data_IF_875422818580
#
_entry.id   IF_875422818580
#
_cell.length_a   1.000
_cell.length_b   1.000
_cell.length_c   1.000
_cell.angle_alpha   90.00
_cell.angle_beta   90.00
_cell.angle_gamma   90.00
#
_symmetry.space_group_name_H-M   'P 1'
#
loop_
_entity.id
_entity.type
_entity.pdbx_description
1 polymer ?
#
# COMPACT_ATOMS: atom_id res chain seq x y z
N UNK A 1 -52.31 23.91 -3.77
CA UNK A 1 -51.32 24.37 -4.07
C UNK A 1 -50.00 24.16 -2.61
N UNK A 2 -50.35 24.41 -1.46
CA UNK A 2 -49.17 24.60 -0.25
C UNK A 2 -48.51 23.24 0.35
N UNK A 3 -49.26 22.21 -0.69
CA UNK A 3 -48.71 20.73 -0.45
C UNK A 3 -47.79 20.19 -1.10
N UNK A 4 -47.38 20.84 -2.66
CA UNK A 4 -46.74 20.20 -3.72
C UNK A 4 -45.47 21.06 -3.45
N UNK A 5 -45.16 22.07 -2.67
CA UNK A 5 -43.63 22.45 -2.46
C UNK A 5 -43.30 21.68 -1.43
N UNK A 6 -42.95 20.63 -0.44
CA UNK A 6 -42.68 20.03 0.67
C UNK A 6 -42.50 18.69 -0.22
N UNK A 7 -43.09 18.50 -1.05
CA UNK A 7 -43.48 17.01 -2.26
C UNK A 7 -42.09 17.43 -2.73
N UNK A 8 -41.90 18.34 -3.63
CA UNK A 8 -41.11 18.66 -4.71
C UNK A 8 -39.37 18.48 -4.17
N UNK A 9 -39.47 18.92 -2.84
CA UNK A 9 -38.28 19.32 -1.99
C UNK A 9 -37.83 18.14 -1.81
N UNK A 10 -38.40 17.06 -1.14
CA UNK A 10 -38.16 15.67 -0.81
C UNK A 10 -37.32 14.78 -2.11
N UNK A 11 -38.22 15.47 -3.22
CA UNK A 11 -38.03 14.07 -4.48
C UNK A 11 -36.50 14.50 -4.65
N UNK A 12 -36.13 15.90 -4.75
CA UNK A 12 -34.92 16.56 -5.16
C UNK A 12 -33.83 16.04 -4.24
N UNK A 13 -33.93 15.67 -2.81
CA UNK A 13 -33.12 15.41 -1.67
C UNK A 13 -32.79 13.52 -2.14
N UNK A 14 -34.05 13.42 -2.67
CA UNK A 14 -33.60 11.53 -2.98
C UNK A 14 -33.19 11.63 -4.58
N UNK A 15 -32.92 12.55 -5.26
CA UNK A 15 -31.41 12.25 -6.23
C UNK A 15 -30.58 12.97 -5.92
N UNK A 16 -30.07 13.71 -5.13
CA UNK A 16 -29.02 14.26 -4.76
C UNK A 16 -28.10 13.22 -4.69
N UNK A 17 -28.19 12.12 -4.73
CA UNK A 17 -27.02 11.28 -4.26
C UNK A 17 -25.74 11.25 -5.62
N UNK A 18 -24.60 11.89 -4.84
CA UNK A 18 -23.64 11.87 -6.26
C UNK A 18 -22.94 10.56 -5.85
N UNK A 19 -23.02 9.83 -6.73
CA UNK A 19 -22.17 8.42 -6.92
C UNK A 19 -20.52 9.06 -7.09
N UNK A 20 -19.95 9.91 -6.64
CA UNK A 20 -18.88 9.96 -7.01
C UNK A 20 -17.74 8.54 -6.35
N UNK A 21 -17.32 7.96 -7.59
CA UNK A 21 -16.42 7.13 -7.78
C UNK A 21 -14.76 7.49 -6.76
N UNK A 22 -15.28 7.58 -5.65
CA UNK A 22 -13.69 8.07 -5.29
C UNK A 22 -12.71 6.56 -5.49
N UNK A 23 -12.24 6.66 -6.48
CA UNK A 23 -10.96 5.86 -7.04
C UNK A 23 -10.10 6.68 -5.89
N UNK A 24 -10.33 5.59 -4.86
CA UNK A 24 -9.14 5.45 -3.92
C UNK A 24 -7.73 4.97 -4.57
N UNK A 25 -7.37 6.56 -4.90
CA UNK A 25 -5.75 7.02 -5.01
C UNK A 25 -4.72 5.75 -4.18
N UNK A 26 -4.97 4.63 -4.81
CA UNK A 26 -3.88 3.78 -4.07
C UNK A 26 -2.45 4.15 -4.37
N UNK A 27 -1.76 5.10 -3.50
CA UNK A 27 -0.80 5.41 -3.82
C UNK A 27 0.18 4.19 -4.80
N UNK A 28 0.59 4.20 -5.88
CA UNK A 28 1.61 2.91 -6.09
C UNK A 28 2.45 2.39 -5.15
N UNK A 29 2.30 1.24 -4.71
CA UNK A 29 3.30 1.41 -3.86
C UNK A 29 4.97 0.95 -4.81
N UNK A 30 5.85 1.63 -4.54
CA UNK A 30 6.67 2.17 -4.84
C UNK A 30 7.68 0.47 -4.36
N UNK A 31 7.72 -0.24 -3.59
CA UNK A 31 8.33 -1.01 -3.19
C UNK A 31 7.75 -2.16 -4.34
N UNK A 32 9.61 -3.01 -4.66
CA UNK A 32 9.60 -4.24 -5.56
C UNK A 32 8.67 -5.23 -4.63
N UNK A 33 8.02 -6.23 -5.50
CA UNK A 33 7.06 -7.26 -4.94
C UNK A 33 8.07 -8.16 -4.74
N UNK A 34 7.66 -8.88 -2.76
CA UNK A 34 9.12 -9.82 -2.31
C UNK A 34 10.26 -9.38 -2.26
N UNK A 35 9.99 -8.01 -1.92
CA UNK A 35 11.31 -7.42 -1.47
C UNK A 35 11.13 -6.86 0.39
N UNK A 36 12.46 -7.03 0.62
CA UNK A 36 12.66 -6.56 1.84
C UNK A 36 13.82 -5.48 2.23
N UNK A 37 13.68 -4.45 2.39
CA UNK A 37 14.82 -3.30 2.80
C UNK A 37 14.79 -3.43 4.15
N UNK A 38 16.42 -3.50 5.11
CA UNK A 38 16.32 -3.63 5.89
C UNK A 38 17.71 -2.12 6.12
N UNK A 39 17.04 -1.60 6.92
CA UNK A 39 18.17 -0.14 7.27
C UNK A 39 18.55 -0.36 8.99
N UNK A 40 19.59 -0.35 9.05
CA UNK A 40 20.56 -0.50 10.29
C UNK A 40 21.74 0.09 10.67
N UNK A 41 22.03 0.53 11.84
CA UNK A 41 22.89 1.34 12.45
C UNK A 41 24.05 1.16 11.28
N UNK A 42 25.25 2.08 11.21
CA UNK A 42 26.71 1.75 10.62
C UNK A 42 27.47 0.89 11.55
N UNK A 43 27.13 0.96 12.76
CA UNK A 43 28.35 0.59 13.74
C UNK A 43 27.49 -1.37 13.85
N UNK A 44 26.14 -1.57 13.29
CA UNK A 44 25.58 -2.59 13.53
C UNK A 44 26.10 -3.68 12.51
N UNK A 45 26.09 -2.69 11.59
CA UNK A 45 26.91 -3.35 10.20
C UNK A 45 28.02 -4.11 9.85
N UNK A 46 28.96 -3.56 10.77
CA UNK A 46 30.34 -4.01 10.97
C UNK A 46 30.45 -4.91 11.90
N UNK A 47 29.36 -5.79 12.52
CA UNK A 47 29.32 -6.22 13.71
C UNK A 47 28.63 -7.64 13.66
N UNK A 48 28.44 -8.25 14.47
CA UNK A 48 27.34 -10.23 14.41
C UNK A 48 26.29 -9.71 13.63
N UNK A 49 25.75 -8.68 14.45
CA UNK A 49 24.35 -8.74 13.62
C UNK A 49 24.67 -8.52 12.05
N UNK A 50 25.24 -7.44 11.73
CA UNK A 50 25.84 -7.38 9.87
C UNK A 50 26.27 -8.47 9.19
N UNK A 51 27.27 -9.31 9.88
CA UNK A 51 27.62 -10.41 9.47
C UNK A 51 26.36 -11.48 9.30
N UNK A 52 25.64 -11.95 10.23
CA UNK A 52 24.23 -12.62 10.08
C UNK A 52 23.32 -12.02 9.30
N UNK A 53 23.31 -11.23 8.90
CA UNK A 53 22.36 -10.59 7.70
C UNK A 53 23.03 -10.75 6.26
N UNK A 54 24.24 -10.41 6.48
CA UNK A 54 24.89 -11.03 5.14
C UNK A 54 24.79 -12.19 5.03
N UNK A 55 24.89 -13.41 5.64
CA UNK A 55 24.84 -14.74 5.88
C UNK A 55 23.56 -14.67 5.44
N UNK A 56 22.88 -14.44 5.71
CA UNK A 56 20.54 -15.26 5.32
C UNK A 56 20.62 -14.41 4.36
N UNK A 57 20.92 -13.06 3.48
CA UNK A 57 20.40 -12.66 2.45
C UNK A 57 21.15 -12.71 1.44
N UNK A 58 22.84 -13.16 1.44
CA UNK A 58 23.19 -13.45 0.23
C UNK A 58 23.15 -15.23 0.09
N UNK A 59 22.45 -15.86 1.34
CA UNK A 59 22.62 -17.40 0.83
C UNK A 59 21.75 -17.56 -0.67
N UNK A 60 22.49 -18.74 -1.13
CA UNK A 60 21.70 -18.64 -2.04
C UNK A 60 20.04 -19.41 -2.40
N UNK A 61 19.19 -19.22 -3.09
CA UNK A 61 17.89 -19.44 -2.72
C UNK A 61 18.04 -21.27 -3.70
N UNK A 62 17.87 -21.96 -2.84
CA UNK A 62 17.97 -23.07 -3.85
C UNK A 62 16.75 -23.76 -4.49
N UNK A 63 17.16 -24.27 -5.95
CA UNK A 63 16.68 -24.17 -7.28
C UNK A 63 16.37 -22.79 -8.46
N UNK A 64 17.04 -21.82 -7.68
CA UNK A 64 17.41 -20.91 -9.23
C UNK A 64 18.63 -21.10 -9.48
N UNK A 65 18.72 -21.26 -10.93
CA UNK A 65 20.09 -21.40 -11.80
C UNK A 65 21.05 -20.08 -11.66
N UNK A 66 20.70 -19.15 -11.01
CA UNK A 66 21.32 -17.94 -10.67
C UNK A 66 21.38 -17.58 -8.99
N UNK A 67 23.03 -17.25 -8.53
CA UNK A 67 23.03 -16.35 -7.49
C UNK A 67 22.59 -15.27 -7.48
N UNK A 68 21.46 -14.98 -6.60
CA UNK A 68 21.13 -13.58 -5.93
C UNK A 68 22.20 -12.53 -5.40
#
# INVERSE_FOLDING_TARGET
>A
MKKVLPVLCLLLLLISCNSNKNKLILKSSTGRINAALVVIDNKEWHNVVGETLKTIFTNPIEGLPQPE
#
